data_IF_560200578600
#
_entry.id   IF_560200578600
#
_cell.length_a   1.000
_cell.length_b   1.000
_cell.length_c   1.000
_cell.angle_alpha   90.00
_cell.angle_beta   90.00
_cell.angle_gamma   90.00
#
_symmetry.space_group_name_H-M   'P 1'
#
loop_
_entity.id
_entity.type
_entity.pdbx_description
1 polymer ?
#
# COMPACT_ATOMS: atom_id res chain seq x y z
N UNK A 1 -35.38 28.57 0.82
CA UNK A 1 -33.92 28.83 1.32
C UNK A 1 -33.90 27.19 1.66
N UNK A 2 -32.49 27.13 1.38
CA UNK A 2 -32.06 25.79 1.61
C UNK A 2 -31.67 26.10 2.95
N UNK A 3 -31.69 25.11 4.38
CA UNK A 3 -31.19 25.31 5.35
C UNK A 3 -29.62 24.39 5.07
N UNK A 4 -28.40 25.65 5.44
CA UNK A 4 -27.31 24.96 5.09
C UNK A 4 -27.16 24.41 6.24
N UNK A 5 -26.78 23.33 6.03
CA UNK A 5 -26.75 21.82 7.70
C UNK A 5 -24.92 22.10 7.66
N UNK A 6 -24.69 22.64 8.83
CA UNK A 6 -23.67 22.89 9.44
C UNK A 6 -23.02 21.79 9.02
N UNK A 7 -21.18 21.66 8.62
CA UNK A 7 -20.55 20.37 8.00
C UNK A 7 -20.24 19.27 9.09
N UNK A 8 -20.12 18.51 8.74
CA UNK A 8 -19.95 17.69 10.09
C UNK A 8 -18.46 17.30 10.08
N UNK A 9 -18.26 17.40 11.56
CA UNK A 9 -17.09 17.43 12.25
C UNK A 9 -16.40 15.92 12.56
N UNK A 10 -15.09 15.34 11.22
CA UNK A 10 -15.01 13.84 11.81
C UNK A 10 -13.52 14.20 12.45
N UNK A 11 -13.21 12.79 13.37
CA UNK A 11 -11.67 12.91 14.06
C UNK A 11 -11.43 11.84 12.80
N UNK A 12 -10.29 11.97 12.20
CA UNK A 12 -9.81 10.97 11.38
C UNK A 12 -8.54 10.19 12.75
N UNK A 13 -8.55 9.41 13.47
CA UNK A 13 -7.57 8.50 14.09
C UNK A 13 -6.79 7.77 12.89
N UNK A 14 -5.54 8.35 12.60
CA UNK A 14 -4.08 7.56 11.75
C UNK A 14 -3.19 7.91 12.29
N UNK A 15 -2.69 6.84 13.04
CA UNK A 15 -1.32 6.87 13.54
C UNK A 15 0.04 7.15 12.55
N UNK A 16 -0.44 6.97 11.35
CA UNK A 16 0.58 7.36 9.76
C UNK A 16 -0.14 8.08 9.11
N UNK A 17 0.39 9.20 9.22
CA UNK A 17 -0.10 10.79 8.31
C UNK A 17 1.19 11.77 8.05
N UNK A 18 0.82 12.27 6.69
CA UNK A 18 2.16 13.15 6.95
C UNK A 18 2.53 14.41 7.96
N UNK A 19 3.85 14.20 8.34
CA UNK A 19 5.05 13.86 7.38
C UNK A 19 5.54 12.47 6.74
N UNK A 20 4.73 11.26 7.65
CA UNK A 20 5.47 10.05 7.98
C UNK A 20 5.24 9.65 6.89
N UNK A 21 6.43 8.47 6.34
CA UNK A 21 6.78 7.86 5.08
C UNK A 21 5.20 6.50 4.77
N UNK A 22 5.00 5.90 5.38
CA UNK A 22 4.03 4.65 5.07
C UNK A 22 2.87 4.84 5.03
N UNK A 23 1.97 4.16 4.05
CA UNK A 23 0.49 3.92 4.42
C UNK A 23 -0.49 5.54 4.38
N UNK A 24 0.51 6.57 4.12
CA UNK A 24 -0.54 7.83 4.33
C UNK A 24 -1.31 7.93 3.06
N UNK A 25 -1.38 7.88 1.63
CA UNK A 25 -1.90 8.13 0.60
C UNK A 25 -3.04 8.01 0.95
N UNK A 26 -3.50 7.01 1.34
CA UNK A 26 -5.69 6.77 1.20
C UNK A 26 -6.40 7.72 2.13
N UNK A 27 -5.70 8.02 3.25
CA UNK A 27 -6.19 8.81 4.01
C UNK A 27 -6.39 10.53 4.04
N UNK A 28 -4.71 10.91 3.16
CA UNK A 28 -4.66 12.05 2.70
C UNK A 28 -5.36 12.23 1.92
N UNK A 29 -5.42 11.37 0.53
CA UNK A 29 -6.39 11.79 -0.45
C UNK A 29 -8.01 12.20 -0.34
N UNK A 30 -8.13 11.01 0.46
CA UNK A 30 -9.88 11.48 1.15
C UNK A 30 -9.91 12.55 1.83
N UNK A 31 -9.05 12.94 2.76
CA UNK A 31 -9.06 14.57 3.61
C UNK A 31 -8.64 15.52 2.30
N UNK A 32 -8.08 15.47 1.13
CA UNK A 32 -7.73 16.17 0.26
C UNK A 32 -9.35 16.59 -0.60
N UNK A 33 -10.03 15.21 -0.91
CA UNK A 33 -10.93 15.38 -2.03
C UNK A 33 -13.05 15.57 -1.30
N UNK A 34 -12.57 15.41 0.15
CA UNK A 34 -13.74 15.62 1.12
C UNK A 34 -14.30 17.55 0.92
N UNK A 35 -15.33 17.19 0.14
CA UNK A 35 -15.86 18.53 0.17
C UNK A 35 -16.05 19.14 1.50
N UNK A 36 -15.56 20.32 2.23
CA UNK A 36 -15.40 21.37 3.15
C UNK A 36 -16.53 21.83 3.26
N UNK A 37 -17.92 21.99 2.42
CA UNK A 37 -18.92 22.48 3.26
C UNK A 37 -19.96 21.40 3.34
N UNK A 38 -19.30 20.22 3.55
CA UNK A 38 -19.86 19.22 4.06
C UNK A 38 -19.37 18.28 5.26
N UNK A 39 -18.26 18.24 5.36
CA UNK A 39 -17.07 17.72 6.14
C UNK A 39 -15.77 18.49 6.79
N UNK A 40 -15.54 18.38 8.00
CA UNK A 40 -14.83 19.53 8.10
C UNK A 40 -13.94 18.07 9.04
N UNK A 41 -12.53 18.09 8.04
CA UNK A 41 -11.67 16.65 9.03
C UNK A 41 -10.65 17.05 9.83
N UNK A 42 -10.35 16.55 11.09
CA UNK A 42 -9.53 17.05 11.85
C UNK A 42 -8.59 15.14 12.42
N UNK A 43 -7.45 15.54 12.31
CA UNK A 43 -6.62 14.44 11.87
C UNK A 43 -5.63 14.11 13.05
N UNK A 44 -5.92 13.15 14.51
CA UNK A 44 -5.22 12.51 15.19
C UNK A 44 -4.33 11.91 15.11
N UNK A 45 -2.51 11.92 14.68
CA UNK A 45 -1.67 11.19 14.40
C UNK A 45 -0.52 11.38 15.56
N UNK A 46 0.66 10.49 14.94
CA UNK A 46 1.96 10.37 15.64
C UNK A 46 2.44 11.69 15.78
N UNK A 47 3.13 11.87 17.05
CA UNK A 47 4.03 13.04 17.09
C UNK A 47 5.47 12.77 16.16
N UNK A 48 6.02 13.21 14.95
CA UNK A 48 7.05 13.30 14.60
C UNK A 48 8.31 13.69 15.02
N UNK A 49 8.25 13.87 16.44
CA UNK A 49 9.84 13.94 17.26
C UNK A 49 10.11 12.67 18.12
N UNK A 50 9.12 11.56 17.68
CA UNK A 50 9.02 10.03 18.28
C UNK A 50 9.84 9.45 17.04
N UNK A 51 9.96 9.79 15.74
CA UNK A 51 9.80 9.43 14.62
C UNK A 51 11.16 9.56 13.63
N UNK A 52 11.94 8.84 13.10
CA UNK A 52 13.38 8.60 12.52
C UNK A 52 13.20 8.98 11.14
N UNK A 53 12.08 9.12 10.37
CA UNK A 53 11.63 9.20 8.73
C UNK A 53 10.65 9.70 8.24
N UNK A 54 11.04 10.96 7.98
CA UNK A 54 9.96 11.93 7.24
C UNK A 54 9.55 11.57 5.92
N UNK A 55 8.78 12.09 4.81
CA UNK A 55 8.50 12.44 3.61
C UNK A 55 7.62 13.52 3.47
N UNK A 56 7.88 14.34 2.87
CA UNK A 56 6.93 15.42 2.75
C UNK A 56 6.44 15.46 1.03
N UNK A 57 6.51 14.55 0.54
CA UNK A 57 5.99 14.21 -0.83
C UNK A 57 4.42 14.56 -0.68
N UNK A 58 3.87 14.31 0.16
CA UNK A 58 2.14 14.70 0.66
C UNK A 58 2.12 16.27 0.93
N UNK A 59 2.99 17.05 1.09
CA UNK A 59 2.75 18.26 1.85
C UNK A 59 1.77 19.16 1.01
N UNK A 60 2.05 19.07 -0.19
CA UNK A 60 0.67 19.61 -0.68
C UNK A 60 -0.66 19.30 -1.37
N UNK A 61 -0.41 18.13 -0.82
CA UNK A 61 -1.53 17.70 -0.75
C UNK A 61 -2.68 17.99 0.61
N UNK A 62 -1.79 18.15 1.47
CA UNK A 62 -2.84 18.62 2.22
C UNK A 62 -3.41 19.95 2.83
N UNK A 63 -4.63 20.24 2.57
CA UNK A 63 -5.36 21.84 3.06
C UNK A 63 -4.38 22.37 4.14
N UNK A 64 -4.34 23.70 3.80
CA UNK A 64 -3.05 24.50 4.46
C UNK A 64 -4.28 24.70 6.01
N UNK A 65 -5.63 24.81 6.35
CA UNK A 65 -6.46 24.59 7.21
C UNK A 65 -6.48 23.38 7.71
N UNK A 66 -5.84 22.21 7.20
CA UNK A 66 -6.27 20.92 8.36
C UNK A 66 -5.68 21.09 9.65
N UNK A 67 -6.61 20.67 10.56
CA UNK A 67 -6.31 20.58 11.93
C UNK A 67 -5.51 19.54 12.78
N UNK A 68 -4.92 19.46 12.59
CA UNK A 68 -3.27 18.46 12.44
C UNK A 68 -3.10 18.14 14.37
N UNK A 69 -3.50 17.24 15.03
CA UNK A 69 -3.07 17.11 16.99
C UNK A 69 -1.94 15.48 16.20
N UNK A 70 -1.15 16.26 17.23
CA UNK A 70 -0.33 15.16 17.07
C UNK A 70 0.10 14.37 18.75
N UNK A 71 -0.18 13.07 19.09
CA UNK A 71 0.38 12.45 20.11
C UNK A 71 1.50 11.70 20.48
N UNK A 72 2.07 11.88 21.75
CA UNK A 72 3.22 11.30 22.16
C UNK A 72 3.05 10.13 21.36
N UNK A 73 3.68 9.46 20.86
CA UNK A 73 4.17 8.30 20.63
C UNK A 73 6.10 7.05 21.54
N UNK A 74 5.86 6.74 22.60
CA UNK A 74 7.40 5.96 23.16
C UNK A 74 7.69 5.31 22.21
N UNK A 75 8.98 5.06 21.46
CA UNK A 75 9.44 4.50 20.32
C UNK A 75 10.35 4.00 21.13
N UNK A 76 9.24 2.95 21.52
CA UNK A 76 10.39 1.55 22.59
C UNK A 76 11.42 1.06 21.61
N UNK A 77 11.89 1.09 20.16
CA UNK A 77 12.38 0.65 19.42
C UNK A 77 13.66 1.88 18.88
N UNK A 78 13.44 3.20 18.90
CA UNK A 78 14.32 4.10 18.14
C UNK A 78 16.09 3.65 18.04
N UNK A 79 16.19 3.55 19.25
CA UNK A 79 17.64 2.99 19.31
C UNK A 79 18.50 2.28 18.64
N UNK A 80 17.02 0.90 18.50
CA UNK A 80 17.39 -0.22 17.62
C UNK A 80 17.22 0.10 16.19
N UNK A 81 16.93 0.62 15.62
CA UNK A 81 16.61 1.62 14.31
C UNK A 81 17.73 2.04 13.83
N UNK A 82 18.00 3.29 14.46
CA UNK A 82 19.03 4.36 13.97
C UNK A 82 20.50 3.41 14.04
N UNK A 83 20.79 2.43 15.31
CA UNK A 83 22.07 1.77 15.50
C UNK A 83 21.84 0.51 14.26
N UNK A 84 21.24 -0.20 13.67
CA UNK A 84 21.22 -1.18 12.76
C UNK A 84 21.12 -0.26 11.02
N UNK A 85 21.16 0.76 11.20
CA UNK A 85 21.16 2.00 9.40
C UNK A 85 22.95 2.20 10.10
N UNK A 86 22.92 2.85 11.16
CA UNK A 86 24.57 3.32 11.44
C UNK A 86 25.68 2.11 11.37
N UNK A 87 25.13 0.45 11.72
CA UNK A 87 25.55 -0.82 11.97
C UNK A 87 25.88 -0.92 9.96
N UNK A 88 24.80 -1.04 9.29
CA UNK A 88 24.83 -1.09 7.76
C UNK A 88 26.01 -0.20 7.69
N UNK A 89 25.53 0.59 7.44
CA UNK A 89 26.54 1.88 6.43
C UNK A 89 28.50 1.32 7.61
N UNK A 90 28.19 1.42 8.84
CA UNK A 90 29.68 1.19 8.97
C UNK A 90 30.64 -0.58 8.51
N UNK A 91 29.23 -1.78 7.99
CA UNK A 91 29.51 -2.60 7.79
C UNK A 91 30.06 -2.44 6.22
N UNK A 92 29.30 -1.79 5.40
CA UNK A 92 29.61 -1.48 4.10
C UNK A 92 31.17 -0.64 4.09
N UNK A 93 31.42 0.67 4.82
CA UNK A 93 32.77 0.44 4.68
C UNK A 93 34.00 -0.16 5.26
N UNK A 94 33.50 -1.25 5.87
CA UNK A 94 34.46 -2.17 6.44
C UNK A 94 34.88 -3.39 5.91
N UNK A 95 34.00 -3.59 4.58
CA UNK A 95 34.47 -4.60 3.84
C UNK A 95 35.78 -4.54 2.94
N UNK A 96 36.63 -3.74 3.20
CA UNK A 96 37.64 -3.04 2.90
C UNK A 96 38.99 -3.24 3.43
N UNK A 97 38.99 -4.25 4.98
CA UNK A 97 39.70 -4.48 5.33
C UNK A 97 39.95 -5.59 6.41
N UNK A 98 41.16 -6.20 5.99
CA UNK A 98 41.15 -7.84 6.26
C UNK A 98 41.80 -7.80 7.90
N UNK A 99 41.76 -8.04 9.00
CA UNK A 99 41.98 -8.25 10.13
C UNK A 99 40.82 -8.78 11.47
N UNK A 100 41.03 -10.34 11.77
CA UNK A 100 40.73 -10.95 12.22
C UNK A 100 40.01 -10.79 13.54
N UNK A 101 41.33 -10.46 14.43
CA UNK A 101 41.45 -10.13 15.68
C UNK A 101 40.93 -9.66 15.42
N UNK A 102 40.45 -8.03 14.99
CA UNK A 102 39.73 -6.72 15.28
C UNK A 102 38.44 -7.13 14.85
N UNK A 103 37.85 -8.15 14.14
CA UNK A 103 36.25 -8.47 14.12
C UNK A 103 35.97 -8.55 15.21
N UNK A 104 36.97 -9.98 16.10
CA UNK A 104 36.20 -10.64 17.10
C UNK A 104 36.34 -9.33 18.19
N UNK A 105 36.89 -8.19 18.73
CA UNK A 105 36.75 -7.57 19.54
C UNK A 105 35.59 -6.65 19.35
N UNK A 106 35.33 -6.61 17.97
CA UNK A 106 34.15 -5.48 17.57
C UNK A 106 32.91 -6.18 18.01
N UNK A 107 32.65 -7.40 17.70
CA UNK A 107 31.92 -8.17 17.78
C UNK A 107 31.32 -8.63 19.10
N UNK A 108 32.63 -8.47 19.86
CA UNK A 108 32.58 -8.65 21.59
C UNK A 108 31.86 -7.33 21.80
N UNK A 109 32.10 -5.83 21.88
CA UNK A 109 31.39 -4.39 21.68
C UNK A 109 30.01 -4.70 21.05
N UNK A 110 29.92 -4.88 19.91
CA UNK A 110 28.54 -5.41 19.66
C UNK A 110 27.30 -6.32 20.48
N UNK A 111 28.06 -7.11 20.78
CA UNK A 111 26.76 -8.26 22.35
C UNK A 111 26.96 -7.06 22.88
N UNK A 112 27.67 -6.36 23.87
CA UNK A 112 27.40 -5.86 24.79
C UNK A 112 26.76 -4.66 24.38
N UNK A 113 27.02 -4.11 23.88
CA UNK A 113 26.28 -2.69 23.24
C UNK A 113 24.49 -2.91 22.51
N UNK A 114 24.14 -4.22 22.75
CA UNK A 114 22.72 -4.69 22.66
C UNK A 114 21.82 -4.56 24.43
N UNK A 115 21.37 -3.34 24.10
CA UNK A 115 20.85 -3.50 25.62
C UNK A 115 19.54 -4.02 25.74
N UNK A 116 18.85 -4.86 24.57
CA UNK A 116 18.04 -5.93 24.18
C UNK A 116 18.38 -7.19 23.03
N UNK A 117 18.77 -8.30 23.50
CA UNK A 117 18.69 -8.82 22.57
C UNK A 117 17.65 -8.70 21.19
N UNK A 118 18.23 -9.24 20.06
CA UNK A 118 17.76 -9.19 19.19
C UNK A 118 15.84 -10.50 18.72
N UNK A 119 16.07 -11.11 19.53
CA UNK A 119 15.39 -12.41 20.11
C UNK A 119 14.29 -11.93 21.47
N UNK A 120 15.24 -11.15 21.84
CA UNK A 120 13.59 -10.68 22.88
C UNK A 120 13.18 -9.46 22.26
N UNK A 121 13.48 -8.83 21.71
CA UNK A 121 13.27 -7.68 20.52
C UNK A 121 11.98 -8.38 19.69
N UNK A 122 12.35 -9.27 18.75
CA UNK A 122 11.58 -10.09 18.26
C UNK A 122 10.44 -10.95 19.21
N UNK A 123 10.83 -11.40 19.89
CA UNK A 123 9.65 -11.70 20.98
C UNK A 123 8.60 -10.95 21.84
N UNK A 124 9.28 -9.15 22.39
CA UNK A 124 8.30 -8.54 22.53
C UNK A 124 7.47 -8.08 21.48
N UNK A 125 8.06 -7.78 20.13
CA UNK A 125 7.42 -7.13 19.17
C UNK A 125 6.39 -8.30 18.45
N UNK A 126 6.54 -9.47 18.60
CA UNK A 126 5.33 -10.85 18.69
C UNK A 126 4.61 -11.85 19.27
N UNK A 127 5.06 -11.08 20.66
CA UNK A 127 3.88 -11.24 21.67
C UNK A 127 3.35 -10.59 22.78
N UNK A 128 3.58 -9.07 22.59
CA UNK A 128 3.30 -8.12 23.90
C UNK A 128 2.80 -6.76 22.84
N UNK A 129 3.15 -6.58 22.29
CA UNK A 129 2.65 -5.32 21.09
C UNK A 129 1.46 -5.67 20.42
N UNK A 130 0.22 -5.85 21.11
CA UNK A 130 -1.06 -5.95 20.72
C UNK A 130 -1.90 -5.42 20.82
N UNK A 131 -2.50 -4.88 18.75
CA UNK A 131 -2.33 -5.21 17.70
C UNK A 131 -1.09 -5.49 17.27
N UNK A 132 -0.50 -4.63 17.23
CA UNK A 132 0.79 -3.98 16.58
C UNK A 132 1.52 -3.17 17.02
N UNK A 133 3.09 -2.49 16.73
CA UNK A 133 3.54 -1.94 17.05
C UNK A 133 3.59 -0.53 17.24
N UNK A 134 2.30 -0.19 17.15
CA UNK A 134 1.63 1.19 17.48
C UNK A 134 0.76 1.20 18.85
N UNK A 135 0.55 -0.19 20.02
CA UNK A 135 -0.01 -0.30 21.07
C UNK A 135 0.50 0.67 21.75
N UNK A 136 1.42 0.83 22.29
CA UNK A 136 2.17 2.08 23.25
C UNK A 136 1.50 3.67 22.61
N UNK A 137 1.07 4.18 21.78
CA UNK A 137 0.39 5.16 21.05
C UNK A 137 -1.19 5.32 21.95
N UNK A 138 -0.87 4.00 22.02
CA UNK A 138 -2.79 4.27 22.16
C UNK A 138 -3.24 4.94 23.22
N UNK A 139 -2.99 4.99 24.84
CA UNK A 139 -3.00 6.03 25.72
C UNK A 139 -2.92 7.15 25.45
N UNK A 140 -1.80 8.03 24.78
CA UNK A 140 -1.79 9.15 25.03
C UNK A 140 -2.72 9.62 23.65
N UNK A 141 -2.54 8.50 22.08
CA UNK A 141 -4.12 8.84 21.39
C UNK A 141 -5.41 9.51 21.84
N UNK A 142 -5.93 8.63 22.74
CA UNK A 142 -7.09 8.37 23.63
C UNK A 142 -6.96 9.40 24.74
N UNK A 143 -6.19 10.30 25.26
CA UNK A 143 -6.37 11.47 25.81
C UNK A 143 -6.67 12.78 25.35
N UNK A 144 -5.57 12.85 23.76
CA UNK A 144 -5.53 13.33 23.15
C UNK A 144 -6.87 13.80 22.05
N UNK A 145 -7.46 12.72 21.80
CA UNK A 145 -8.87 12.23 21.28
C UNK A 145 -9.94 12.65 21.75
N UNK A 146 -10.26 12.18 23.07
CA UNK A 146 -11.12 12.47 24.11
C UNK A 146 -11.24 14.23 24.46
N UNK A 147 -9.94 15.23 24.46
CA UNK A 147 -9.72 16.19 24.47
C UNK A 147 -10.66 17.07 23.03
N UNK A 148 -9.81 16.61 21.63
CA UNK A 148 -10.13 17.08 20.70
C UNK A 148 -11.68 16.77 20.25
N UNK A 149 -12.41 15.95 20.83
CA UNK A 149 -13.57 15.82 20.99
C UNK A 149 -14.78 16.71 21.54
N UNK A 150 -13.79 16.74 22.39
CA UNK A 150 -14.64 17.86 23.45
C UNK A 150 -14.91 19.70 22.89
N UNK A 151 -13.19 19.94 22.23
CA UNK A 151 -12.78 21.07 22.12
C UNK A 151 -13.51 21.70 20.54
N UNK A 152 -13.58 20.51 19.47
CA UNK A 152 -13.93 20.74 18.31
C UNK A 152 -15.32 20.47 18.15
N UNK A 153 -15.66 19.95 19.41
CA UNK A 153 -17.18 18.98 18.94
C UNK A 153 -17.35 18.05 17.83
N UNK A 154 -16.69 17.11 17.68
CA UNK A 154 -16.44 16.18 16.77
C UNK A 154 -17.90 15.53 16.92
N UNK A 155 -18.30 15.08 15.64
CA UNK A 155 -19.44 14.11 15.52
C UNK A 155 -19.04 12.91 15.08
N UNK A 156 -18.43 12.48 14.43
CA UNK A 156 -18.18 11.69 13.91
C UNK A 156 -16.27 11.05 14.12
N UNK A 157 -16.07 9.99 14.44
CA UNK A 157 -14.67 8.90 14.39
C UNK A 157 -14.51 8.56 13.62
N UNK A 158 -13.27 8.51 12.30
CA UNK A 158 -12.82 7.80 11.43
C UNK A 158 -11.60 7.14 11.86
N UNK A 159 -11.57 5.48 11.76
CA UNK A 159 -9.98 5.04 12.17
C UNK A 159 -9.50 3.84 10.86
N UNK A 160 -8.52 4.24 10.54
CA UNK A 160 -8.14 3.54 9.11
C UNK A 160 -6.62 2.38 9.90
N UNK A 161 -7.01 1.25 9.00
CA UNK A 161 -5.57 -0.27 9.50
C UNK A 161 -5.42 -0.31 7.95
N UNK A 162 -4.16 -0.85 8.02
CA UNK A 162 -3.00 -0.65 9.38
C UNK A 162 -2.58 0.31 9.53
N UNK A 163 -2.42 1.10 10.56
CA UNK A 163 -2.72 0.03 11.81
C UNK A 163 -3.55 -0.36 13.01
N UNK A 164 -4.11 -1.46 13.30
CA UNK A 164 -4.80 -1.87 13.80
C UNK A 164 -5.45 -1.25 15.28
N UNK A 165 -4.08 -0.66 16.03
CA UNK A 165 -3.89 0.16 17.13
C UNK A 165 -5.39 1.22 17.02
N UNK A 166 -5.06 2.35 15.41
CA UNK A 166 -6.02 2.63 15.51
C UNK A 166 -7.12 2.92 15.72
N UNK A 167 -7.71 1.35 15.17
CA UNK A 167 -9.42 0.85 15.83
C UNK A 167 -9.48 0.84 16.94
N UNK A 168 -8.35 0.24 18.16
CA UNK A 168 -8.60 0.18 19.36
C UNK A 168 -8.79 2.22 19.89
N UNK A 169 -7.96 2.63 19.69
CA UNK A 169 -8.18 4.10 19.55
C UNK A 169 -9.54 4.65 19.83
N UNK A 170 -10.26 4.35 18.51
CA UNK A 170 -11.40 5.13 17.86
C UNK A 170 -12.55 4.50 19.18
N UNK A 171 -12.69 2.76 18.80
CA UNK A 171 -13.28 2.15 20.30
C UNK A 171 -13.24 2.67 21.58
N UNK A 172 -12.42 3.37 22.00
CA UNK A 172 -12.25 3.32 23.52
C UNK A 172 -12.82 5.32 23.55
N UNK A 173 -12.34 5.59 22.62
CA UNK A 173 -13.05 7.41 21.96
C UNK A 173 -14.19 7.02 22.18
N UNK A 174 -14.91 6.95 20.99
CA UNK A 174 -16.37 5.77 20.78
C UNK A 174 -17.20 5.97 22.19
N UNK A 175 -16.53 4.81 22.81
CA UNK A 175 -17.03 4.84 24.05
C UNK A 175 -17.51 5.52 24.78
N UNK A 176 -16.43 5.92 25.62
CA UNK A 176 -16.54 7.21 26.42
C UNK A 176 -17.33 8.44 25.91
N UNK A 177 -16.80 9.15 24.82
CA UNK A 177 -17.22 10.20 23.64
C UNK A 177 -18.95 10.10 23.51
N UNK A 178 -19.57 8.63 23.39
CA UNK A 178 -20.67 8.24 22.87
C UNK A 178 -20.65 8.74 21.32
N UNK A 179 -19.84 8.28 20.44
CA UNK A 179 -19.58 9.15 19.26
C UNK A 179 -19.98 7.72 18.03
N UNK A 180 -20.69 8.19 16.78
CA UNK A 180 -20.56 7.51 15.88
C UNK A 180 -19.38 7.20 15.48
N UNK A 181 -18.65 5.65 14.91
CA UNK A 181 -17.79 5.25 14.42
C UNK A 181 -17.48 4.61 13.07
N UNK A 182 -16.77 5.03 12.18
CA UNK A 182 -16.15 4.46 10.70
C UNK A 182 -15.21 3.54 10.40
N UNK A 183 -15.27 2.31 10.65
CA UNK A 183 -13.61 1.71 10.25
C UNK A 183 -12.84 1.39 9.24
N UNK A 184 -11.84 1.69 8.48
CA UNK A 184 -11.28 1.29 7.48
C UNK A 184 -10.66 0.52 7.61
N UNK A 185 -10.79 -0.79 7.18
CA UNK A 185 -10.00 -2.07 6.78
C UNK A 185 -9.68 -1.90 5.29
N UNK A 186 -8.33 -1.32 5.32
CA UNK A 186 -7.54 -1.60 4.13
C UNK A 186 -6.92 -2.69 4.07
N UNK A 187 -6.48 -3.20 4.54
CA UNK A 187 -6.45 -4.64 5.06
C UNK A 187 -7.31 -5.12 6.68
N UNK A 188 -7.40 -6.86 6.15
CA UNK A 188 -8.43 -7.21 7.20
C UNK A 188 -7.61 -7.56 8.75
N UNK A 189 -8.03 -7.53 9.89
CA UNK A 189 -6.92 -7.72 10.95
C UNK A 189 -6.78 -9.17 11.25
N UNK A 190 -7.52 -10.02 12.38
CA UNK A 190 -7.11 -11.27 12.29
C UNK A 190 -7.09 -12.50 11.11
N UNK A 191 -7.78 -11.90 10.21
CA UNK A 191 -8.26 -12.97 8.81
C UNK A 191 -7.33 -12.85 7.26
N UNK A 192 -6.37 -11.83 7.62
CA UNK A 192 -5.29 -11.27 6.22
C UNK A 192 -4.39 -12.73 6.73
N UNK A 193 -4.17 -13.42 5.12
CA UNK A 193 -2.92 -14.63 5.04
C UNK A 193 -1.75 -13.76 5.67
N UNK A 194 -1.33 -12.70 5.46
CA UNK A 194 0.00 -12.18 5.97
C UNK A 194 0.34 -12.07 8.07
N UNK A 195 -1.29 -12.22 8.13
CA UNK A 195 -0.95 -12.76 9.73
C UNK A 195 -0.95 -13.63 10.63
N UNK A 196 0.41 -14.23 10.45
CA UNK A 196 1.18 -15.09 11.43
C UNK A 196 1.54 -14.99 12.72
N UNK A 197 0.38 -15.43 13.25
CA UNK A 197 0.83 -15.55 15.01
C UNK A 197 1.68 -16.70 15.40
N UNK A 198 2.40 -15.96 16.31
CA UNK A 198 3.74 -16.66 17.11
C UNK A 198 2.61 -17.84 17.90
N UNK A 199 1.55 -17.88 18.55
CA UNK A 199 0.95 -18.65 19.47
C UNK A 199 -0.60 -18.68 19.06
N UNK A 200 -1.24 -19.84 19.45
CA UNK A 200 -2.58 -20.07 19.46
C UNK A 200 -3.40 -19.04 20.67
N UNK A 201 -2.95 -18.55 21.34
CA UNK A 201 -3.16 -17.07 22.39
C UNK A 201 -3.55 -16.00 22.14
N UNK A 202 -2.39 -15.87 21.14
CA UNK A 202 -2.63 -14.49 21.24
C UNK A 202 -3.19 -14.01 19.80
N UNK A 203 -3.41 -15.11 19.23
CA UNK A 203 -4.63 -15.28 18.06
C UNK A 203 -5.97 -15.05 18.45
N UNK A 204 -6.24 -15.74 19.80
CA UNK A 204 -7.37 -16.08 20.27
C UNK A 204 -8.26 -14.78 20.84
N UNK A 205 -6.28 -13.78 21.84
CA UNK A 205 -6.46 -12.50 22.46
C UNK A 205 -7.23 -11.58 21.12
N UNK A 206 -6.40 -11.66 19.84
CA UNK A 206 -6.81 -10.13 19.20
C UNK A 206 -7.98 -10.82 18.25
N UNK A 207 -8.12 -11.99 17.70
CA UNK A 207 -9.66 -11.98 17.43
C UNK A 207 -10.79 -11.65 18.45
N UNK A 208 -10.68 -11.95 19.67
CA UNK A 208 -11.69 -11.25 20.51
C UNK A 208 -11.28 -9.78 20.68
N UNK A 209 -10.67 -9.54 20.42
CA UNK A 209 -10.74 -7.47 20.24
C UNK A 209 -11.05 -7.25 18.86
N UNK A 210 -10.86 -8.04 18.16
CA UNK A 210 -11.10 -7.45 16.52
C UNK A 210 -13.20 -7.74 16.66
N UNK A 211 -13.43 -8.48 17.34
CA UNK A 211 -14.93 -9.07 17.20
C UNK A 211 -15.43 -7.97 18.08
N UNK A 212 -15.09 -7.80 18.71
CA UNK A 212 -15.86 -6.46 20.01
C UNK A 212 -15.34 -5.15 19.27
N UNK A 213 -14.05 -5.02 18.22
CA UNK A 213 -14.21 -3.59 17.18
C UNK A 213 -15.43 -3.38 17.20
N UNK A 214 -15.84 -5.11 15.52
CA UNK A 214 -16.59 -4.86 14.81
C UNK A 214 -18.26 -4.60 15.14
N UNK A 215 -18.55 -4.92 16.41
CA UNK A 215 -19.46 -5.51 17.47
C UNK A 215 -19.65 -3.34 17.29
N UNK A 216 -18.86 -2.74 17.85
CA UNK A 216 -19.26 -1.58 18.23
C UNK A 216 -18.96 -0.27 17.10
N UNK A 217 -18.58 -0.74 15.74
CA UNK A 217 -18.40 0.19 14.59
C UNK A 217 -19.73 0.05 14.36
N UNK A 218 -20.26 0.93 13.58
CA UNK A 218 -21.59 1.37 13.09
C UNK A 218 -21.30 1.87 11.88
N UNK A 219 -20.13 1.80 11.04
CA UNK A 219 -20.20 1.56 9.59
C UNK A 219 -18.77 0.90 9.26
N UNK A 220 -18.69 0.10 8.78
CA UNK A 220 -17.07 -0.92 8.12
C UNK A 220 -16.73 -1.11 6.72
N UNK A 221 -15.70 0.07 6.67
CA UNK A 221 -15.23 0.32 5.07
C UNK A 221 -14.24 -1.07 4.80
N UNK A 222 -14.37 -1.78 3.60
CA UNK A 222 -13.24 -2.54 3.20
C UNK A 222 -13.05 -1.90 1.71
N UNK A 223 -11.92 -2.98 1.02
CA UNK A 223 -11.30 -2.26 -0.08
C UNK A 223 -12.31 -3.14 -1.32
N UNK A 224 -12.76 -4.33 -1.07
CA UNK A 224 -13.37 -5.59 -1.55
C UNK A 224 -13.82 -6.04 -1.33
N UNK A 225 -14.75 -6.83 -2.33
CA UNK A 225 -15.78 -7.72 -2.19
C UNK A 225 -15.62 -9.02 -1.78
N UNK A 226 -14.16 -9.45 -1.90
CA UNK A 226 -13.68 -11.02 -1.19
C UNK A 226 -13.78 -10.19 0.44
N UNK A 227 -12.66 -9.17 0.53
CA UNK A 227 -12.98 -8.61 1.83
C UNK A 227 -13.79 -8.93 2.82
N UNK A 228 -15.04 -8.05 1.96
CA UNK A 228 -16.18 -8.41 2.71
C UNK A 228 -17.19 -9.71 3.02
N UNK A 229 -16.76 -10.49 1.88
CA UNK A 229 -17.07 -11.95 2.18
C UNK A 229 -15.94 -12.73 3.51
N UNK A 230 -15.51 -12.64 3.16
CA UNK A 230 -14.16 -12.68 4.36
C UNK A 230 -14.64 -12.78 5.99
N UNK A 231 -14.57 -11.10 5.65
CA UNK A 231 -15.33 -10.87 7.28
C UNK A 231 -16.96 -11.23 7.59
N UNK A 232 -17.63 -11.63 6.15
CA UNK A 232 -18.61 -12.07 7.03
C UNK A 232 -18.57 -13.54 7.24
N UNK A 233 -18.00 -14.30 7.00
CA UNK A 233 -17.40 -15.90 6.95
C UNK A 233 -16.97 -15.68 8.56
N UNK A 234 -15.78 -15.10 8.64
CA UNK A 234 -15.37 -15.47 9.91
C UNK A 234 -15.58 -14.63 11.08
N UNK A 235 -16.44 -13.63 11.03
CA UNK A 235 -17.19 -13.03 12.43
C UNK A 235 -18.90 -13.39 11.97
N UNK A 236 -19.34 -14.36 11.61
CA UNK A 236 -20.99 -14.46 11.86
C UNK A 236 -21.67 -13.82 12.79
N UNK A 237 -22.42 -13.01 12.57
CA UNK A 237 -23.66 -12.29 13.29
C UNK A 237 -22.84 -10.51 13.20
N UNK A 238 -21.95 -10.56 12.14
CA UNK A 238 -22.13 -9.11 12.12
C UNK A 238 -23.23 -8.59 11.24
N UNK A 239 -23.67 -7.47 11.51
CA UNK A 239 -24.36 -6.73 10.68
C UNK A 239 -23.97 -6.31 8.89
N UNK A 240 -24.38 -7.16 8.19
CA UNK A 240 -23.75 -6.96 6.72
C UNK A 240 -24.06 -5.71 6.24
N UNK A 241 -25.42 -4.79 6.36
CA UNK A 241 -25.35 -3.79 6.25
C UNK A 241 -24.69 -2.32 6.82
N UNK A 242 -23.72 -2.81 7.61
CA UNK A 242 -22.97 -2.05 8.14
C UNK A 242 -21.76 -1.59 7.32
N UNK A 243 -21.67 -2.73 6.18
CA UNK A 243 -19.85 -2.91 5.34
C UNK A 243 -20.37 -2.42 4.37
N UNK A 244 -19.45 -1.41 3.89
CA UNK A 244 -19.49 -0.69 2.99
C UNK A 244 -18.21 -1.22 2.12
N UNK A 245 -18.25 -0.79 0.91
CA UNK A 245 -16.97 -1.45 -0.09
C UNK A 245 -16.91 0.41 -0.21
N UNK A 246 -15.60 0.14 -0.32
CA UNK A 246 -14.77 1.79 -0.19
C UNK A 246 -12.96 1.26 -0.80
N UNK A 247 -13.14 1.02 -2.80
CA UNK A 247 -12.48 0.36 -2.80
C UNK A 247 -10.78 1.13 -2.43
N UNK A 248 -9.86 1.20 -3.31
CA UNK A 248 -8.88 1.70 -3.19
C UNK A 248 -8.40 2.52 -4.96
N UNK A 249 -8.08 3.55 -5.12
CA UNK A 249 -8.18 4.07 -6.10
C UNK A 249 -7.18 5.18 -6.71
N UNK A 250 -6.97 5.67 -7.79
CA UNK A 250 -6.14 6.63 -8.48
C UNK A 250 -6.30 7.96 -8.45
N UNK A 251 -5.46 8.72 -8.16
CA UNK A 251 -5.81 9.93 -8.15
C UNK A 251 -5.32 10.34 -9.57
N UNK A 252 -6.09 11.43 -10.69
CA UNK A 252 -6.48 11.80 -11.76
C UNK A 252 -4.83 12.82 -11.74
N UNK A 253 -5.33 13.63 -10.49
CA UNK A 253 -4.42 15.13 -10.67
C UNK A 253 -2.78 14.63 -10.36
N UNK A 254 -2.33 13.11 -10.37
CA UNK A 254 -1.03 12.63 -9.72
C UNK A 254 -0.54 12.85 -11.00
N UNK A 255 -1.27 12.77 -12.68
CA UNK A 255 -0.97 13.10 -13.68
C UNK A 255 -1.09 13.80 -14.63
N UNK A 256 -1.96 14.70 -14.17
CA UNK A 256 -2.75 16.05 -15.04
C UNK A 256 -1.15 16.84 -15.57
N UNK A 257 0.42 16.68 -14.72
CA UNK A 257 1.42 17.70 -15.06
C UNK A 257 2.97 16.62 -15.58
N UNK A 258 2.42 15.57 -15.68
CA UNK A 258 3.10 14.69 -16.27
C UNK A 258 3.63 14.49 -17.63
N UNK A 259 5.46 14.96 -18.10
CA UNK A 259 5.60 14.49 -19.53
C UNK A 259 4.87 13.20 -19.91
N UNK A 260 4.66 13.41 -21.36
CA UNK A 260 4.72 11.84 -21.63
C UNK A 260 5.97 11.99 -22.64
N UNK A 261 6.56 10.72 -22.10
CA UNK A 261 8.07 10.75 -22.87
C UNK A 261 8.04 9.42 -23.85
N UNK A 262 7.08 8.70 -24.06
CA UNK A 262 6.78 7.73 -24.61
C UNK A 262 7.73 7.86 -26.24
N UNK A 263 8.63 6.31 -26.35
CA UNK A 263 9.20 6.28 -27.58
C UNK A 263 8.60 5.92 -28.57
N UNK A 264 8.73 6.59 -29.59
CA UNK A 264 7.80 6.09 -31.27
C UNK A 264 8.79 4.80 -31.58
N UNK A 265 9.93 4.79 -31.22
CA UNK A 265 11.05 3.83 -31.77
C UNK A 265 11.43 2.72 -30.78
N UNK A 266 11.36 2.73 -29.89
CA UNK A 266 11.46 1.67 -28.69
C UNK A 266 10.34 1.22 -27.55
N UNK A 267 10.08 0.37 -27.97
CA UNK A 267 9.16 -0.35 -26.92
C UNK A 267 9.15 -0.92 -25.85
N UNK A 268 8.99 0.28 -24.61
CA UNK A 268 9.18 0.25 -23.25
C UNK A 268 8.11 -0.30 -22.25
N UNK A 269 8.89 -1.79 -21.65
CA UNK A 269 7.84 -2.36 -20.38
C UNK A 269 8.57 -2.00 -19.58
N UNK A 270 7.41 -1.68 -18.26
CA UNK A 270 8.02 -1.02 -17.01
C UNK A 270 7.02 -1.46 -15.88
N UNK A 271 8.11 -2.52 -14.79
CA UNK A 271 7.40 -2.26 -13.46
C UNK A 271 7.85 -1.48 -12.16
N UNK A 272 6.87 -0.88 -11.54
CA UNK A 272 7.63 -0.29 -10.82
C UNK A 272 6.64 -0.53 -9.34
N UNK A 273 7.63 -0.36 -8.39
CA UNK A 273 7.42 -1.48 -7.29
C UNK A 273 8.53 -2.14 -6.21
N UNK A 274 7.64 -2.85 -5.22
CA UNK A 274 8.35 -3.84 -4.68
C UNK A 274 8.04 -5.09 -5.54
N UNK A 275 9.49 -5.87 -5.30
CA UNK A 275 9.42 -6.94 -6.09
C UNK A 275 9.92 -7.88 -4.60
N UNK A 276 9.02 -8.76 -4.05
CA UNK A 276 8.89 -10.14 -3.45
C UNK A 276 9.55 -11.09 -4.00
N UNK A 277 10.48 -12.18 -3.50
CA UNK A 277 10.41 -12.83 -3.56
C UNK A 277 9.70 -14.25 -4.17
N UNK A 278 8.22 -14.01 -4.05
CA UNK A 278 7.13 -14.84 -4.05
C UNK A 278 6.30 -14.22 -5.58
N UNK A 279 7.05 -13.53 -5.95
CA UNK A 279 6.19 -13.04 -7.49
C UNK A 279 6.93 -13.67 -8.53
N UNK A 280 7.93 -14.45 -8.56
CA UNK A 280 8.66 -15.30 -9.56
C UNK A 280 8.45 -14.66 -11.00
N UNK A 281 9.01 -13.34 -11.10
CA UNK A 281 9.31 -12.89 -12.03
C UNK A 281 10.33 -14.02 -12.85
N UNK A 282 10.69 -14.89 -12.54
CA UNK A 282 11.66 -15.44 -13.58
C UNK A 282 10.86 -15.93 -14.92
N UNK A 283 9.51 -16.24 -14.74
CA UNK A 283 8.97 -16.67 -15.92
C UNK A 283 9.16 -15.75 -17.14
N UNK A 284 8.62 -14.26 -16.65
CA UNK A 284 8.49 -12.94 -17.57
C UNK A 284 10.05 -13.13 -18.55
N UNK A 285 10.80 -13.15 -17.27
CA UNK A 285 12.60 -13.26 -17.75
C UNK A 285 12.91 -14.37 -19.01
N UNK A 286 12.14 -15.52 -18.43
CA UNK A 286 12.55 -16.41 -19.55
C UNK A 286 11.44 -16.04 -21.19
N UNK A 287 10.52 -15.89 -20.76
CA UNK A 287 9.48 -15.47 -21.75
C UNK A 287 10.31 -14.51 -23.00
N UNK A 288 10.70 -13.38 -22.26
CA UNK A 288 11.02 -12.40 -22.94
C UNK A 288 12.47 -12.72 -23.36
N UNK A 289 13.34 -13.72 -23.28
CA UNK A 289 14.36 -14.87 -23.44
C UNK A 289 14.04 -15.01 -24.66
N UNK A 290 13.06 -16.17 -24.96
CA UNK A 290 13.08 -16.82 -25.87
C UNK A 290 12.02 -16.14 -27.02
N UNK A 291 11.88 -14.60 -26.56
CA UNK A 291 11.40 -14.10 -27.92
C UNK A 291 12.39 -12.90 -28.29
N UNK A 292 13.31 -12.62 -27.43
CA UNK A 292 14.42 -12.07 -28.22
C UNK A 292 15.64 -13.13 -28.88
N UNK A 293 15.83 -14.37 -28.67
CA UNK A 293 16.06 -15.59 -29.31
C UNK A 293 15.39 -15.93 -30.95
N UNK A 294 14.09 -16.18 -30.45
CA UNK A 294 13.12 -15.87 -31.74
C UNK A 294 13.44 -14.85 -32.84
N UNK A 295 13.66 -14.01 -32.09
CA UNK A 295 13.51 -12.49 -33.10
C UNK A 295 14.81 -11.64 -32.82
N UNK A 296 15.88 -11.74 -33.25
CA UNK A 296 17.34 -11.11 -32.67
C UNK A 296 17.35 -9.47 -33.15
N UNK A 297 16.30 -9.00 -33.63
CA UNK A 297 16.44 -8.09 -34.11
C UNK A 297 15.62 -6.47 -33.09
N UNK A 298 14.28 -7.53 -32.15
CA UNK A 298 13.93 -6.80 -30.68
C UNK A 298 14.92 -6.12 -29.89
N UNK A 299 16.32 -6.96 -29.94
CA UNK A 299 17.07 -6.45 -28.80
C UNK A 299 17.27 -4.64 -28.90
N UNK A 300 17.19 -4.54 -29.77
CA UNK A 300 17.79 -2.86 -29.90
C UNK A 300 16.25 -2.08 -30.24
N UNK A 301 14.97 -2.61 -29.78
CA UNK A 301 13.68 -2.29 -29.99
C UNK A 301 13.22 -2.22 -28.38
N UNK A 302 13.37 -3.06 -27.61
CA UNK A 302 12.81 -3.45 -26.75
C UNK A 302 13.96 -2.76 -25.59
N UNK A 303 12.79 -2.20 -24.53
CA UNK A 303 13.79 -1.98 -23.02
C UNK A 303 12.71 -2.75 -21.93
N UNK A 304 13.51 -2.69 -20.44
CA UNK A 304 12.58 -3.50 -19.52
C UNK A 304 13.27 -2.51 -18.58
N UNK A 305 12.26 -1.82 -17.72
CA UNK A 305 12.29 -1.53 -16.42
C UNK A 305 11.77 -1.77 -14.96
N UNK A 306 12.83 -2.65 -14.60
CA UNK A 306 11.93 -3.26 -13.20
C UNK A 306 12.49 -2.29 -11.85
N UNK A 307 11.30 -1.29 -11.92
CA UNK A 307 12.14 -0.26 -11.28
C UNK A 307 11.56 -0.61 -9.29
N UNK A 308 12.45 -0.37 -8.54
CA UNK A 308 12.06 -0.77 -7.00
C UNK A 308 12.80 -1.01 -6.17
N UNK A 309 12.38 -1.69 -4.90
CA UNK A 309 13.19 -2.30 -4.55
C UNK A 309 12.90 -3.85 -4.16
N UNK A 310 14.06 -4.77 -4.78
CA UNK A 310 13.89 -6.01 -5.20
C UNK A 310 14.32 -6.63 -3.77
N UNK A 311 13.61 -7.49 -3.48
CA UNK A 311 14.71 -8.35 -2.33
C UNK A 311 15.69 -9.01 -3.08
N UNK A 312 16.77 -9.22 -1.60
CA UNK A 312 18.29 -9.30 -2.33
C UNK A 312 18.14 -10.86 -3.11
N UNK A 313 17.35 -12.36 -2.20
CA UNK A 313 17.28 -13.73 -3.35
C UNK A 313 16.75 -13.15 -4.68
N UNK A 314 15.39 -12.75 -4.71
CA UNK A 314 14.87 -12.42 -6.05
C UNK A 314 15.99 -11.29 -6.74
N UNK A 315 16.20 -10.61 -6.67
CA UNK A 315 17.12 -9.49 -6.90
C UNK A 315 18.63 -10.81 -7.70
N UNK A 316 19.29 -11.15 -6.90
CA UNK A 316 20.18 -12.35 -7.08
C UNK A 316 19.74 -13.38 -8.04
N UNK A 317 18.27 -14.07 -8.27
CA UNK A 317 17.93 -14.54 -9.21
C UNK A 317 17.46 -13.86 -10.58
N UNK A 318 16.79 -13.30 -10.66
CA UNK A 318 16.61 -12.08 -11.97
C UNK A 318 18.42 -11.92 -12.86
N UNK A 319 19.13 -11.47 -11.94
CA UNK A 319 20.57 -10.99 -12.39
C UNK A 319 21.06 -12.30 -12.77
N UNK A 320 20.80 -13.52 -11.98
CA UNK A 320 21.23 -14.85 -12.93
C UNK A 320 20.73 -15.17 -13.92
N UNK A 321 19.37 -14.54 -14.30
CA UNK A 321 18.55 -15.52 -15.54
C UNK A 321 18.70 -14.72 -16.49
N UNK A 322 18.96 -12.94 -16.29
CA UNK A 322 19.18 -12.28 -17.32
C UNK A 322 20.80 -12.81 -17.96
N UNK A 323 22.00 -12.53 -17.29
CA UNK A 323 23.25 -13.15 -17.56
C UNK A 323 23.21 -14.28 -18.70
N UNK A 324 22.73 -15.44 -18.01
CA UNK A 324 22.43 -16.63 -18.94
C UNK A 324 21.57 -16.45 -20.16
N UNK A 325 20.93 -15.69 -20.24
CA UNK A 325 20.20 -15.58 -21.43
C UNK A 325 20.30 -13.85 -22.23
N UNK A 326 21.10 -13.93 -21.86
CA UNK A 326 22.29 -12.45 -22.85
C UNK A 326 21.17 -11.37 -22.66
N UNK A 327 20.45 -11.03 -21.88
CA UNK A 327 19.41 -10.12 -21.69
C UNK A 327 20.06 -8.78 -20.80
N UNK A 328 21.63 -8.15 -21.16
CA UNK A 328 21.80 -7.06 -20.15
C UNK A 328 21.44 -5.95 -20.73
N UNK A 329 21.48 -5.85 -22.02
CA UNK A 329 21.07 -4.60 -22.43
C UNK A 329 19.74 -4.08 -22.97
N UNK A 330 18.64 -5.17 -22.93
CA UNK A 330 17.35 -4.99 -22.38
C UNK A 330 17.05 -5.02 -21.23
N UNK A 331 17.22 -5.23 -19.89
CA UNK A 331 16.61 -5.30 -18.82
C UNK A 331 17.44 -4.39 -17.77
N UNK A 332 16.53 -3.68 -17.40
CA UNK A 332 17.31 -2.84 -16.30
C UNK A 332 16.90 -3.16 -14.87
N UNK A 333 17.78 -3.80 -13.94
CA UNK A 333 17.22 -3.46 -12.75
C UNK A 333 17.47 -2.44 -11.98
N UNK A 334 16.46 -1.43 -11.56
CA UNK A 334 16.72 -0.32 -10.70
C UNK A 334 16.01 0.37 -9.11
N UNK A 335 17.26 0.88 -8.93
CA UNK A 335 16.39 1.02 -7.35
C UNK A 335 15.21 2.20 -7.68
N UNK A 336 14.63 1.80 -5.81
CA UNK A 336 13.96 2.79 -5.61
C UNK A 336 13.55 4.48 -5.92
N UNK A 337 12.61 5.01 -6.49
CA UNK A 337 13.07 6.49 -6.91
C UNK A 337 11.86 7.19 -6.42
N UNK A 338 11.86 7.99 -6.25
CA UNK A 338 10.36 8.92 -5.61
C UNK A 338 9.08 8.68 -6.47
N UNK A 339 8.00 9.22 -6.09
CA UNK A 339 6.74 8.69 -6.53
C UNK A 339 6.08 9.18 -7.98
N UNK A 340 6.93 9.93 -7.50
CA UNK A 340 6.46 11.26 -8.99
C UNK A 340 7.01 10.73 -10.12
N UNK A 341 8.60 10.63 -10.28
CA UNK A 341 9.15 9.66 -10.57
C UNK A 341 8.53 8.42 -11.56
N UNK A 342 8.15 7.63 -10.39
CA UNK A 342 7.34 6.21 -10.74
C UNK A 342 6.58 6.56 -12.18
N UNK A 343 5.40 7.52 -11.64
CA UNK A 343 4.78 7.98 -12.33
C UNK A 343 4.79 8.35 -13.88
N UNK A 344 5.95 9.24 -13.99
CA UNK A 344 6.43 9.78 -15.17
C UNK A 344 6.98 8.73 -15.78
N UNK A 345 7.60 7.09 -15.49
CA UNK A 345 7.71 6.52 -16.15
C UNK A 345 6.90 5.74 -16.72
N UNK A 346 6.24 5.60 -15.80
CA UNK A 346 4.52 4.39 -15.94
C UNK A 346 3.84 4.95 -17.33
N UNK A 347 3.58 6.71 -16.82
CA UNK A 347 3.37 7.54 -18.29
C UNK A 347 3.99 6.93 -19.64
N UNK A 348 5.19 7.01 -19.50
CA UNK A 348 5.87 7.30 -20.40
C UNK A 348 6.51 5.59 -21.15
N UNK A 349 5.58 4.39 -20.80
CA UNK A 349 5.81 3.30 -20.95
C UNK A 349 5.11 2.97 -22.55
N UNK A 350 5.78 1.75 -23.23
CA UNK A 350 4.56 1.37 -24.03
C UNK A 350 3.44 0.34 -23.42
N UNK A 351 4.27 -0.72 -21.95
CA UNK A 351 3.59 -1.36 -21.65
C UNK A 351 3.91 -1.70 -20.06
N UNK A 352 2.35 -2.06 -19.17
CA UNK A 352 3.37 -1.66 -18.22
C UNK A 352 2.70 -3.34 -17.55
N UNK A 353 3.99 -3.55 -16.64
CA UNK A 353 4.16 -5.06 -16.25
C UNK A 353 3.27 -4.93 -14.63
N UNK A 354 2.48 -5.81 -14.52
CA UNK A 354 1.87 -5.85 -13.24
C UNK A 354 2.29 -7.55 -12.71
N UNK A 355 2.06 -7.25 -11.60
CA UNK A 355 1.99 -8.93 -10.72
C UNK A 355 1.82 -8.84 -9.23
N UNK A 356 1.82 -10.02 -8.81
CA UNK A 356 1.08 -9.94 -7.46
C UNK A 356 1.31 -11.16 -6.66
N UNK A 357 1.87 -11.49 -5.58
CA UNK A 357 2.14 -12.41 -4.77
C UNK A 357 0.64 -13.29 -4.85
N UNK A 358 1.28 -14.68 -5.10
CA UNK A 358 0.07 -15.85 -4.56
C UNK A 358 -1.00 -15.37 -3.33
N UNK A 359 -0.25 -14.74 -2.53
CA UNK A 359 -0.97 -14.85 -1.16
C UNK A 359 -1.87 -13.40 -1.14
N UNK A 360 -1.40 -12.23 -2.37
CA UNK A 360 -2.38 -10.95 -2.62
C UNK A 360 -3.18 -11.48 -3.46
N UNK A 361 -2.90 -12.24 -4.53
CA UNK A 361 -4.52 -13.17 -5.25
C UNK A 361 -5.12 -13.66 -4.63
N UNK A 362 -4.68 -14.83 -3.09
CA UNK A 362 -5.49 -15.54 -2.13
C UNK A 362 -6.63 -14.56 -1.54
N UNK A 363 -5.95 -13.82 -0.85
CA UNK A 363 -6.62 -12.49 -0.37
C UNK A 363 -7.97 -11.44 -0.70
N UNK A 364 -8.05 -11.59 -1.80
CA UNK A 364 -8.38 -10.81 -3.23
C UNK A 364 -8.37 -9.58 -2.82
N UNK A 365 -6.65 -8.88 -2.63
CA UNK A 365 -6.28 -7.84 -2.66
C UNK A 365 -6.16 -7.03 -4.28
N UNK A 366 -6.42 -5.60 -4.53
CA UNK A 366 -6.34 -5.16 -5.84
C UNK A 366 -5.32 -4.53 -5.40
N UNK A 367 -3.63 -4.39 -5.73
CA UNK A 367 -2.67 -3.32 -5.18
C UNK A 367 -3.24 -2.04 -6.04
N UNK A 368 -2.85 -0.79 -5.07
CA UNK A 368 -2.99 0.41 -5.86
C UNK A 368 -2.29 1.09 -6.76
N UNK A 369 -0.90 0.23 -7.39
CA UNK A 369 -0.45 -0.33 -8.42
C UNK A 369 -1.35 0.02 -10.13
N UNK A 370 -2.30 -1.12 -9.21
CA UNK A 370 -3.73 -1.70 -10.97
C UNK A 370 -4.22 0.23 -11.26
N UNK A 371 -4.49 0.97 -10.18
CA UNK A 371 -5.49 2.30 -10.39
C UNK A 371 -4.34 2.99 -11.09
N UNK A 372 -2.94 3.23 -10.33
CA UNK A 372 -2.30 3.80 -10.68
C UNK A 372 -1.60 3.91 -12.48
N UNK A 373 -1.81 2.57 -12.69
CA UNK A 373 -1.66 2.11 -14.60
C UNK A 373 -2.50 2.18 -15.11
N UNK A 374 -4.03 2.73 -14.47
CA UNK A 374 -5.14 3.00 -15.50
C UNK A 374 -5.17 4.56 -15.39
N UNK A 375 -4.58 5.33 -14.24
CA UNK A 375 -4.40 6.45 -14.77
C UNK A 375 -2.97 6.63 -15.54
N UNK A 376 -2.25 5.84 -15.85
CA UNK A 376 -0.91 6.12 -16.64
C UNK A 376 -1.41 6.20 -18.48
N UNK A 377 -2.95 5.10 -18.63
CA UNK A 377 -3.51 4.92 -19.90
C UNK A 377 -2.36 4.39 -20.69
N UNK A 378 -1.87 3.59 -20.14
CA UNK A 378 -1.24 2.28 -21.01
C UNK A 378 -1.61 1.09 -21.18
N UNK A 379 -1.84 0.55 -21.93
CA UNK A 379 -1.56 -0.99 -21.99
C UNK A 379 -1.39 -1.77 -20.47
N UNK A 380 -1.91 -3.24 -19.77
CA UNK A 380 -1.17 -3.95 -18.70
C UNK A 380 -0.84 -5.22 -19.07
N UNK A 381 0.06 -5.83 -18.87
CA UNK A 381 0.26 -7.12 -18.77
C UNK A 381 0.25 -7.86 -17.56
N UNK A 382 -0.51 -8.14 -17.17
CA UNK A 382 -0.66 -8.67 -16.01
C UNK A 382 -0.51 -10.28 -16.05
N UNK A 383 1.12 -10.68 -14.92
CA UNK A 383 1.16 -11.95 -14.81
C UNK A 383 0.51 -12.18 -13.60
N UNK A 384 -0.53 -12.91 -13.23
CA UNK A 384 -1.30 -13.35 -12.19
C UNK A 384 -2.21 -14.02 -12.33
N UNK A 385 -2.64 -15.27 -11.61
CA UNK A 385 -3.83 -16.49 -11.41
C UNK A 385 -5.20 -15.64 -12.32
N UNK A 386 -5.65 -16.45 -13.74
CA UNK A 386 -6.61 -15.67 -14.49
C UNK A 386 -8.09 -15.57 -13.34
N UNK A 387 -8.29 -16.44 -12.29
CA UNK A 387 -9.11 -16.16 -11.63
C UNK A 387 -9.57 -15.19 -10.29
N UNK A 388 -8.18 -14.50 -10.16
CA UNK A 388 -8.26 -13.80 -9.27
C UNK A 388 -9.13 -12.30 -9.08
N UNK A 389 -9.09 -11.60 -8.30
CA UNK A 389 -10.01 -10.36 -8.67
C UNK A 389 -9.03 -9.49 -9.27
N UNK A 390 -7.98 -9.13 -9.44
CA UNK A 390 -7.46 -8.16 -9.70
C UNK A 390 -7.40 -8.44 -11.58
N UNK A 391 -7.44 -10.35 -11.71
CA UNK A 391 -7.57 -10.22 -13.39
C UNK A 391 -9.02 -9.74 -13.27
N UNK A 392 -10.01 -9.96 -13.09
CA UNK A 392 -11.42 -10.07 -13.44
C UNK A 392 -11.54 -8.25 -13.63
N UNK A 393 -10.62 -7.17 -12.86
CA UNK A 393 -10.98 -6.03 -12.28
C UNK A 393 -10.42 -5.82 -14.00
N UNK A 394 -8.95 -6.48 -14.62
CA UNK A 394 -8.67 -5.96 -15.87
C UNK A 394 -8.78 -6.22 -16.97
N UNK A 395 -9.59 -7.23 -16.73
CA UNK A 395 -11.19 -7.35 -17.95
C UNK A 395 -12.00 -6.83 -18.04
N UNK A 396 -12.08 -6.49 -16.92
CA UNK A 396 -13.78 -5.51 -17.22
C UNK A 396 -13.50 -3.94 -17.64
N UNK A 397 -12.07 -3.72 -16.98
CA UNK A 397 -11.75 -2.37 -17.40
C UNK A 397 -11.51 -2.59 -19.02
N UNK A 398 -11.21 -3.33 -19.47
CA UNK A 398 -10.88 -3.78 -21.03
C UNK A 398 -9.57 -2.92 -20.96
N UNK A 399 -8.08 -3.11 -19.73
CA UNK A 399 -6.96 -2.37 -19.61
C UNK A 399 -6.11 -2.88 -20.37
N UNK A 400 -6.10 -4.50 -20.44
CA UNK A 400 -4.87 -4.99 -20.37
C UNK A 400 -5.20 -6.45 -20.87
N UNK A 401 -4.05 -7.57 -20.88
CA UNK A 401 -4.25 -8.87 -20.83
C UNK A 401 -3.48 -9.61 -19.63
N UNK A 402 -4.06 -10.83 -19.26
CA UNK A 402 -3.82 -11.80 -18.12
C UNK A 402 -3.51 -12.71 -18.60
N UNK A 403 -2.32 -13.10 -18.04
CA UNK A 403 -1.32 -14.36 -18.31
C UNK A 403 -1.34 -15.11 -16.79
N UNK A 404 -1.38 -16.31 -16.88
CA UNK A 404 -0.78 -17.03 -15.58
C UNK A 404 0.89 -17.22 -15.64
N UNK A 405 1.25 -16.92 -14.69
CA UNK A 405 3.05 -16.40 -14.38
C UNK A 405 3.45 -17.78 -14.82
N UNK A 406 3.09 -18.72 -14.70
CA UNK A 406 3.97 -19.86 -15.02
C UNK A 406 3.77 -20.35 -16.86
N UNK A 407 2.78 -19.64 -17.64
CA UNK A 407 2.95 -19.80 -18.80
C UNK A 407 3.34 -19.20 -19.66
N UNK A 408 5.17 -19.43 -19.70
CA UNK A 408 6.04 -18.52 -20.19
C UNK A 408 5.65 -18.51 -22.06
N UNK A 409 5.28 -19.67 -22.61
CA UNK A 409 4.19 -19.61 -24.20
C UNK A 409 3.56 -17.95 -24.43
N UNK A 410 2.42 -18.43 -23.55
CA UNK A 410 1.54 -17.25 -23.32
C UNK A 410 1.66 -15.98 -23.38
N UNK A 411 2.90 -16.05 -22.10
CA UNK A 411 3.78 -14.02 -22.10
C UNK A 411 4.38 -14.03 -23.28
N UNK A 412 5.09 -14.81 -23.74
CA UNK A 412 5.56 -14.23 -24.65
C UNK A 412 5.19 -14.33 -25.80
N UNK A 413 3.71 -14.95 -26.25
CA UNK A 413 2.77 -14.26 -27.25
C UNK A 413 2.38 -13.18 -26.79
N UNK A 414 1.98 -12.96 -25.79
CA UNK A 414 1.27 -11.42 -25.55
C UNK A 414 2.20 -10.15 -25.58
N UNK A 415 3.72 -10.83 -25.05
CA UNK A 415 4.71 -9.64 -25.52
C UNK A 415 4.81 -9.52 -26.62
N UNK A 416 5.03 -10.27 -28.03
CA UNK A 416 4.70 -10.09 -29.67
C UNK A 416 3.85 -9.51 -29.96
N UNK A 417 2.15 -9.64 -29.15
CA UNK A 417 1.29 -9.49 -29.64
C UNK A 417 1.48 -7.42 -29.66
N UNK A 418 1.44 -7.38 -28.26
CA UNK A 418 1.49 -5.58 -27.72
C UNK A 418 3.07 -5.33 -28.83
N UNK A 419 4.00 -5.71 -28.85
CA UNK A 419 5.02 -5.50 -29.78
C UNK A 419 4.74 -4.87 -30.95
N UNK A 420 4.05 -6.18 -31.80
CA UNK A 420 3.46 -5.76 -33.18
C UNK A 420 2.20 -4.20 -33.11
N UNK A 421 1.32 -4.49 -32.18
CA UNK A 421 0.59 -3.31 -32.41
C UNK A 421 1.09 -2.25 -31.94
N UNK A 422 2.16 -1.93 -30.96
CA UNK A 422 3.53 -1.17 -30.90
C UNK A 422 3.72 -0.63 -32.23
N UNK A 423 4.48 -1.02 -32.97
CA UNK A 423 5.21 -1.30 -34.34
C UNK A 423 4.42 -0.87 -35.62
N UNK A 424 2.80 -1.00 -35.16
CA UNK A 424 2.07 -0.71 -36.82
C UNK A 424 1.28 0.80 -35.96
N UNK A 425 1.87 1.40 -34.96
CA UNK A 425 1.39 2.71 -34.25
C UNK A 425 -0.59 2.46 -34.54
N UNK A 426 -0.71 0.95 -33.97
CA UNK A 426 -2.38 0.75 -33.98
C UNK A 426 -2.60 1.37 -32.46
N UNK A 427 -3.87 2.23 -32.37
CA UNK A 427 -3.98 2.12 -30.84
C UNK A 427 -5.43 1.63 -30.36
N UNK A 428 -5.08 0.15 -30.05
CA UNK A 428 -5.22 -0.79 -29.33
C UNK A 428 -6.71 -0.63 -28.45
N UNK A 429 -5.91 0.22 -27.82
CA UNK A 429 -5.80 0.33 -26.07
C UNK A 429 -7.26 1.31 -26.06
N UNK A 430 -8.40 0.35 -25.54
CA UNK A 430 -9.61 1.49 -25.56
C UNK A 430 -10.38 0.51 -24.20
N UNK A 431 -9.89 1.43 -23.09
CA UNK A 431 -9.84 1.15 -22.00
C UNK A 431 -11.77 1.48 -21.81
N UNK A 432 -12.10 0.71 -20.61
CA UNK A 432 -13.57 0.98 -20.32
C UNK A 432 -13.47 1.80 -19.32
N UNK A 433 -13.54 3.33 -19.66
CA UNK A 433 -13.64 4.66 -18.70
C UNK A 433 -15.01 4.94 -17.97
N UNK A 434 -15.57 4.14 -18.10
CA UNK A 434 -17.46 4.05 -17.25
C UNK A 434 -16.58 3.56 -15.86
N UNK A 435 -15.77 1.95 -16.00
CA UNK A 435 -15.49 1.23 -15.66
C UNK A 435 -14.51 1.99 -14.63
N UNK A 436 -13.55 2.09 -14.90
CA UNK A 436 -12.33 2.84 -14.48
C UNK A 436 -12.93 4.41 -13.39
N UNK A 437 -13.55 4.98 -14.32
CA UNK A 437 -13.92 6.33 -13.47
C UNK A 437 -14.23 5.91 -11.99
N UNK A 438 -14.85 5.20 -11.66
CA UNK A 438 -15.84 4.40 -10.03
C UNK A 438 -14.58 4.46 -8.94
N UNK A 439 -13.01 4.38 -10.00
CA UNK A 439 -11.99 4.05 -8.96
C UNK A 439 -11.39 5.43 -8.41
N UNK A 440 -11.47 6.73 -9.26
CA UNK A 440 -11.58 7.86 -8.88
C UNK A 440 -11.59 8.63 -7.45
N UNK A 441 -10.23 8.84 -6.96
CA UNK A 441 -10.59 8.90 -5.24
C UNK A 441 -11.27 10.79 -5.06
N UNK A 442 -11.98 11.73 -6.52
CA UNK A 442 -12.63 12.21 -5.59
C UNK A 442 -14.60 11.40 -5.77
N UNK A 443 -14.47 10.45 -6.39
CA UNK A 443 -15.42 9.67 -6.15
C UNK A 443 -15.75 9.05 -5.05
N UNK A 444 -14.16 8.51 -4.50
CA UNK A 444 -14.66 7.52 -3.22
C UNK A 444 -14.36 8.63 -2.13
N UNK A 445 -14.26 9.49 -2.20
CA UNK A 445 -14.48 10.64 -0.99
C UNK A 445 -15.44 11.12 -1.03
N UNK A 446 -16.33 10.89 -2.20
CA UNK A 446 -17.98 11.31 -2.36
C UNK A 446 -18.93 10.18 -1.29
N UNK A 447 -18.49 8.85 -2.05
CA UNK A 447 -18.80 8.22 -1.13
C UNK A 447 -18.39 7.81 0.31
N UNK A 448 -17.38 8.30 0.54
CA UNK A 448 -17.18 8.22 2.23
C UNK A 448 -17.74 9.69 3.11
N UNK A 449 -17.73 10.91 2.19
CA UNK A 449 -18.95 11.15 2.95
C UNK A 449 -20.55 11.06 3.16
N UNK A 450 -20.81 10.37 2.00
CA UNK A 450 -22.26 9.37 2.06
C UNK A 450 -22.49 8.59 3.51
N UNK A 451 -21.47 7.73 3.44
CA UNK A 451 -21.46 6.90 4.82
C UNK A 451 -21.03 7.24 6.20
N UNK A 452 -20.42 8.45 6.25
CA UNK A 452 -20.81 9.73 7.47
C UNK A 452 -21.99 10.24 7.79
N UNK A 453 -22.48 10.63 6.56
CA UNK A 453 -23.88 10.96 6.49
C UNK A 453 -24.65 9.94 6.95
N UNK A 454 -24.91 8.74 6.44
CA UNK A 454 -25.85 7.98 7.05
C UNK A 454 -25.90 7.56 8.47
N UNK A 455 -24.88 7.30 8.70
CA UNK A 455 -24.78 7.16 10.30
C UNK A 455 -24.92 8.37 11.27
N UNK A 456 -24.39 9.50 10.79
CA UNK A 456 -24.94 10.67 11.56
C UNK A 456 -26.37 11.05 11.43
N UNK A 457 -27.43 11.27 10.41
CA UNK A 457 -28.77 11.24 10.46
C UNK A 457 -29.61 10.42 10.99
N UNK A 458 -28.85 9.23 11.26
CA UNK A 458 -29.85 7.96 12.26
C UNK A 458 -29.79 8.88 13.71
N UNK A 459 -31.00 9.48 13.67
CA UNK A 459 -31.38 10.01 15.36
C UNK A 459 -33.19 9.39 15.42
#
# INVERSE_FOLDING_TARGET
MSIQRKPLKVLFVASEFPPLQQNVTRTTKFIKYLDRNNCDPHVLTINIKSMEATDHTFDKEIPADLKIYRAFFPNIFANSQAQHRQYKKELEHYQTRTNKLFKCLLWMKILLRRRIPGVIQNFIWQNILIPDNRMPWIPFAVRKGIKICREENIDVIYSTAPCYSNHIVAWIIKTIMRKKWVADYRDLWTTTLYRNYSTKWREKLEKGIEKRCLNKMDAILVVTDTMKAILLEKFPGINEDKIKIITNGYDPEDFNNLPDKSSKENFVISYTGVVYSSYRLDYFLHAIGDLIEEHPSLEKEISVFIIGNIESEEKANMIRIIKRRNLGEIISLEDKIPRAQALEVQRSSSLLLFHLSPEMTDSGAVSSKLYDYWAAEKPVLALIPPDSLAAQYILKSNSGCVVDPSDTEAIKNALWNYYQEFKAASNSYHPNKEFISRFDRRELARQLDDVFRSISDTK
#
